data_IF_814948383841
#
_entry.id   IF_814948383841
#
_cell.length_a   1.000
_cell.length_b   1.000
_cell.length_c   1.000
_cell.angle_alpha   90.00
_cell.angle_beta   90.00
_cell.angle_gamma   90.00
#
_symmetry.space_group_name_H-M   'P 1'
#
loop_
_entity.id
_entity.type
_entity.pdbx_description
1 polymer ?
#
# COMPACT_ATOMS: atom_id res chain seq x y z
N UNK A 1 -25.64 7.07 18.72
CA UNK A 1 -25.26 6.55 17.25
C UNK A 1 -23.79 7.81 16.25
N UNK A 2 -24.60 8.20 16.10
CA UNK A 2 -23.70 9.61 15.67
C UNK A 2 -22.01 9.83 16.29
N UNK A 3 -22.35 9.99 17.46
CA UNK A 3 -21.61 10.05 18.47
C UNK A 3 -20.33 9.02 18.46
N UNK A 4 -20.88 8.18 18.47
CA UNK A 4 -19.81 6.61 18.69
C UNK A 4 -18.92 6.72 17.68
N UNK A 5 -19.60 7.03 15.95
CA UNK A 5 -19.12 6.82 14.63
C UNK A 5 -17.58 7.71 14.63
N UNK A 6 -18.49 9.12 15.36
CA UNK A 6 -16.78 10.22 15.40
C UNK A 6 -15.84 9.52 16.17
N UNK A 7 -16.13 9.28 17.43
CA UNK A 7 -14.75 8.58 17.96
C UNK A 7 -14.49 7.76 17.61
N UNK A 8 -15.34 6.48 17.27
CA UNK A 8 -14.46 5.33 16.64
C UNK A 8 -13.66 5.99 14.91
N UNK A 9 -14.14 6.80 14.63
CA UNK A 9 -13.73 7.14 13.92
C UNK A 9 -11.98 7.92 13.62
N UNK A 10 -11.97 8.33 14.61
CA UNK A 10 -10.41 8.99 14.83
C UNK A 10 -9.89 7.58 15.04
N UNK A 11 -9.92 6.51 16.12
CA UNK A 11 -9.50 5.62 16.08
C UNK A 11 -9.38 4.40 15.22
N UNK A 12 -10.30 4.73 14.44
CA UNK A 12 -10.71 3.41 13.06
C UNK A 12 -10.02 4.06 12.11
N UNK A 13 -8.72 4.49 11.32
CA UNK A 13 -8.79 5.21 10.28
C UNK A 13 -8.29 3.62 9.95
N UNK A 14 -9.15 3.57 8.78
CA UNK A 14 -8.84 3.30 7.34
C UNK A 14 -7.79 2.62 6.56
N UNK A 15 -7.67 1.57 6.07
CA UNK A 15 -6.39 1.25 5.27
C UNK A 15 -6.35 2.46 4.33
N UNK A 16 -5.44 2.68 4.07
CA UNK A 16 -4.88 3.72 3.03
C UNK A 16 -3.67 2.94 2.15
N UNK A 17 -4.22 2.76 0.65
CA UNK A 17 -3.49 2.36 -0.42
C UNK A 17 -2.91 3.77 -1.15
N UNK A 18 -1.50 3.54 -0.66
CA UNK A 18 -0.59 4.83 -1.38
C UNK A 18 -0.05 4.54 -2.61
N UNK A 19 -0.53 5.09 -3.60
CA UNK A 19 -0.33 5.00 -5.10
C UNK A 19 1.20 5.44 -6.05
N UNK A 20 1.91 5.41 -5.94
CA UNK A 20 2.93 5.89 -6.65
C UNK A 20 2.57 6.20 -8.00
N UNK A 21 2.67 7.63 -8.56
CA UNK A 21 2.83 7.97 -9.56
C UNK A 21 3.49 9.28 -10.37
N UNK A 22 4.79 9.01 -9.91
CA UNK A 22 6.24 9.27 -10.43
C UNK A 22 6.36 9.40 -11.83
N UNK A 23 7.96 9.75 -11.80
CA UNK A 23 8.56 9.43 -13.03
C UNK A 23 8.62 8.11 -13.88
N UNK A 24 9.02 7.04 -12.71
CA UNK A 24 8.53 5.61 -13.13
C UNK A 24 6.97 4.45 -13.13
N UNK A 25 6.77 5.17 -11.95
CA UNK A 25 5.08 4.55 -12.22
C UNK A 25 4.12 4.91 -12.47
N UNK A 26 3.33 4.78 -13.11
CA UNK A 26 2.62 4.60 -14.03
C UNK A 26 2.70 5.11 -15.36
N UNK A 27 4.06 5.19 -15.53
CA UNK A 27 4.72 5.77 -17.14
C UNK A 27 4.34 4.69 -17.66
N UNK A 28 3.74 5.38 -19.05
CA UNK A 28 3.33 3.99 -20.25
C UNK A 28 4.43 4.11 -21.14
N UNK A 29 5.97 4.63 -21.12
CA UNK A 29 6.96 4.76 -22.20
C UNK A 29 7.58 4.01 -20.95
N UNK A 30 7.82 3.39 -19.54
CA UNK A 30 8.16 2.16 -19.09
C UNK A 30 7.42 0.99 -18.97
N UNK A 31 6.47 0.86 -18.78
CA UNK A 31 5.54 0.01 -18.95
C UNK A 31 4.36 -0.01 -19.83
N UNK A 32 4.88 -0.05 -21.08
CA UNK A 32 3.88 0.04 -22.03
C UNK A 32 2.47 -1.00 -22.05
N UNK A 33 2.95 -2.08 -21.51
CA UNK A 33 2.22 -3.01 -21.59
C UNK A 33 0.81 -3.19 -20.45
N UNK A 34 1.03 -1.86 -19.85
CA UNK A 34 0.25 -1.55 -18.03
C UNK A 34 -0.65 -0.77 -18.76
N UNK A 35 -1.85 -1.16 -18.02
CA UNK A 35 -2.95 -0.04 -18.39
C UNK A 35 -2.95 0.96 -16.59
N UNK A 36 -2.21 2.04 -16.59
CA UNK A 36 -1.85 2.58 -15.37
C UNK A 36 -3.59 3.27 -15.05
N UNK A 37 -4.34 3.98 -15.85
CA UNK A 37 -5.22 4.95 -15.74
C UNK A 37 -6.04 3.53 -15.02
N UNK A 38 -6.18 2.67 -15.97
CA UNK A 38 -7.20 1.62 -15.38
C UNK A 38 -7.30 1.37 -14.48
N UNK A 39 -5.74 0.95 -13.52
CA UNK A 39 -5.79 0.59 -12.45
C UNK A 39 -5.88 1.24 -11.65
N UNK A 40 -5.50 2.46 -11.35
CA UNK A 40 -6.05 3.97 -10.86
C UNK A 40 -7.46 4.14 -10.51
N UNK A 41 -8.34 3.91 -11.55
CA UNK A 41 -9.83 4.07 -11.73
C UNK A 41 -10.17 2.89 -11.04
N UNK A 42 -9.56 1.70 -11.17
CA UNK A 42 -9.95 0.52 -10.71
C UNK A 42 -9.71 0.66 -9.21
N UNK A 43 -8.86 1.04 -8.20
CA UNK A 43 -8.55 1.38 -7.49
C UNK A 43 -9.37 2.21 -6.54
N UNK A 44 -9.47 3.48 -6.98
CA UNK A 44 -10.80 4.17 -6.56
C UNK A 44 -12.07 4.18 -6.52
N UNK A 45 -12.77 3.23 -7.69
CA UNK A 45 -13.97 2.40 -7.56
C UNK A 45 -13.71 1.59 -6.26
N UNK A 46 -12.81 0.81 -6.02
CA UNK A 46 -13.22 -0.40 -4.94
C UNK A 46 -13.05 0.07 -3.64
N UNK A 47 -12.57 1.26 -3.64
CA UNK A 47 -12.53 1.74 -2.45
C UNK A 47 -13.58 2.82 -2.10
N UNK A 48 -14.60 3.25 -3.09
CA UNK A 48 -15.66 3.56 -2.93
C UNK A 48 -16.66 2.68 -2.96
N UNK A 49 -16.97 1.61 -3.08
CA UNK A 49 -17.37 0.63 -2.92
C UNK A 49 -17.11 -0.24 -1.44
N UNK A 50 -15.99 -0.28 -0.40
CA UNK A 50 -15.67 -0.69 0.28
C UNK A 50 -16.49 0.06 1.64
N UNK A 51 -17.06 0.84 1.84
CA UNK A 51 -18.36 1.21 2.63
C UNK A 51 -17.22 1.92 3.63
N UNK A 52 -15.83 2.72 3.37
CA UNK A 52 -14.53 3.07 4.06
C UNK A 52 -13.59 2.46 4.89
N UNK A 53 -14.00 1.29 3.74
CA UNK A 53 -12.90 0.21 4.72
C UNK A 53 -11.33 0.22 4.45
N UNK A 54 -11.39 0.89 3.04
CA UNK A 54 -10.38 1.57 2.95
C UNK A 54 -10.08 2.44 1.99
N UNK A 55 -9.25 3.82 1.85
CA UNK A 55 -8.96 4.94 0.91
C UNK A 55 -7.83 4.37 0.13
N UNK A 56 -7.49 5.35 -0.96
CA UNK A 56 -6.50 5.59 -2.20
C UNK A 56 -6.45 6.87 -2.54
N UNK A 57 -4.59 7.28 -2.19
CA UNK A 57 -4.38 8.42 -2.50
C UNK A 57 -3.06 8.03 -3.83
N UNK A 58 -2.96 9.06 -4.26
CA UNK A 58 -1.86 8.89 -5.26
C UNK A 58 -0.49 9.71 -4.51
N UNK A 59 0.51 9.66 -4.74
CA UNK A 59 2.01 10.54 -4.50
C UNK A 59 3.29 11.01 -5.12
N UNK A 60 3.73 11.85 -5.02
CA UNK A 60 4.95 11.67 -5.96
C UNK A 60 5.86 9.99 -6.00
N UNK A 61 7.30 10.43 -6.24
CA UNK A 61 8.32 9.17 -6.34
C UNK A 61 8.19 8.59 -4.73
N UNK A 62 8.09 7.20 -4.79
CA UNK A 62 8.18 6.72 -3.27
C UNK A 62 9.84 6.10 -2.77
N UNK A 63 10.40 6.34 -4.14
CA UNK A 63 11.89 5.89 -4.03
C UNK A 63 12.48 4.63 -5.06
N UNK A 64 12.29 3.57 -5.21
CA UNK A 64 12.17 2.33 -5.59
C UNK A 64 11.57 2.26 -6.86
N UNK A 65 12.47 3.23 -7.83
CA UNK A 65 12.25 3.59 -8.92
C UNK A 65 12.04 2.26 -10.23
N UNK A 66 13.00 1.50 -9.81
CA UNK A 66 13.04 0.13 -10.15
C UNK A 66 12.38 -0.92 -10.33
N UNK A 67 11.53 -0.69 -9.37
CA UNK A 67 10.62 -1.51 -8.77
C UNK A 67 9.07 -1.06 -8.86
N UNK A 68 9.21 -0.21 -9.88
CA UNK A 68 7.29 0.49 -10.29
C UNK A 68 6.97 -0.88 -10.94
N UNK A 69 5.71 -0.65 -10.77
CA UNK A 69 4.59 0.34 -10.02
C UNK A 69 4.29 -0.10 -8.69
N UNK A 70 4.87 1.10 -7.55
CA UNK A 70 5.12 0.92 -6.64
C UNK A 70 3.54 1.33 -5.96
N UNK A 71 3.11 0.21 -4.50
CA UNK A 71 1.76 1.15 -3.64
C UNK A 71 1.90 0.37 -2.52
N UNK A 72 2.08 1.34 -1.70
CA UNK A 72 1.91 0.98 0.08
C UNK A 72 0.90 0.70 0.13
N UNK A 73 0.36 -0.07 1.12
CA UNK A 73 -1.01 -0.54 1.90
C UNK A 73 -0.59 -0.19 3.03
N UNK A 74 -0.77 1.12 3.55
CA UNK A 74 -0.92 0.85 5.33
C UNK A 74 -1.76 0.64 5.86
N UNK A 75 -1.58 -0.08 7.10
CA UNK A 75 -2.62 -0.28 7.88
C UNK A 75 -3.70 0.68 8.59
N UNK A 76 -4.54 0.00 8.88
CA UNK A 76 -5.66 0.96 10.16
C UNK A 76 -4.86 0.88 10.84
N UNK A 77 -5.74 2.13 11.68
CA UNK A 77 -5.72 2.24 13.08
C UNK A 77 -5.33 1.31 13.99
N UNK A 78 -6.61 0.03 14.23
CA UNK A 78 -6.45 -1.22 14.43
C UNK A 78 -5.54 -2.19 14.18
N UNK A 79 -5.70 -2.35 12.78
CA UNK A 79 -4.02 -2.96 12.27
C UNK A 79 -3.01 -2.64 13.10
N UNK A 80 -3.01 -1.34 13.06
CA UNK A 80 -1.63 -0.60 13.84
C UNK A 80 -1.65 -1.40 15.10
N UNK A 81 -2.92 -1.51 16.24
CA UNK A 81 -2.68 -1.86 16.99
C UNK A 81 -2.20 -3.13 17.17
N UNK A 82 -2.91 -3.74 16.37
CA UNK A 82 -1.83 -5.58 15.90
C UNK A 82 -0.85 -5.77 16.04
N UNK A 83 -0.25 -4.46 15.50
CA UNK A 83 1.23 -4.78 15.15
C UNK A 83 1.12 -4.86 13.52
N UNK A 84 0.30 -4.32 12.84
CA UNK A 84 0.26 -4.23 11.39
C UNK A 84 1.41 -3.21 11.04
N UNK A 85 2.19 -3.45 9.92
CA UNK A 85 2.98 -2.18 9.27
C UNK A 85 2.87 -1.99 8.17
N UNK A 86 3.14 -0.67 7.69
CA UNK A 86 2.81 -0.41 6.16
C UNK A 86 4.03 -1.29 5.02
N UNK A 87 2.86 -1.95 4.10
CA UNK A 87 3.56 -2.92 3.09
C UNK A 87 3.56 -2.39 1.86
N UNK A 88 5.03 -2.27 1.74
CA UNK A 88 5.23 -2.16 0.09
C UNK A 88 5.66 -3.05 -0.87
N UNK A 89 4.62 -2.76 -2.19
CA UNK A 89 4.53 -3.91 -3.12
C UNK A 89 5.14 -3.23 -4.23
N UNK A 90 6.09 -3.40 -4.74
CA UNK A 90 6.53 -3.66 -6.10
C UNK A 90 5.44 -4.10 -7.23
N UNK A 91 6.47 -4.23 -8.11
CA UNK A 91 5.58 -4.66 -9.96
C UNK A 91 4.17 -4.75 -9.75
N UNK A 92 3.77 -3.94 -8.86
CA UNK A 92 2.07 -3.76 -8.88
C UNK A 92 1.18 -2.99 -10.08
N UNK A 93 1.33 -3.71 -11.44
CA UNK A 93 0.76 -3.54 -12.60
C UNK A 93 0.10 -5.16 -12.84
N UNK A 94 -1.09 -4.78 -13.96
CA UNK A 94 -1.91 -6.01 -14.41
C UNK A 94 -3.15 -6.10 -13.22
N UNK A 95 -4.00 -7.15 -13.82
CA UNK A 95 -5.43 -7.24 -13.03
C UNK A 95 -5.30 -8.17 -11.82
N UNK A 96 -4.37 -9.17 -11.66
CA UNK A 96 -4.49 -10.07 -10.68
C UNK A 96 -3.39 -9.55 -9.45
N UNK A 97 -2.42 -8.41 -9.70
CA UNK A 97 -2.14 -7.77 -8.34
C UNK A 97 -2.41 -6.85 -7.93
N UNK A 98 -3.64 -5.69 -8.75
CA UNK A 98 -4.64 -4.90 -8.69
C UNK A 98 -5.69 -5.85 -7.37
N UNK A 99 -6.29 -6.62 -8.32
CA UNK A 99 -7.73 -7.29 -7.19
C UNK A 99 -7.05 -8.48 -6.04
N UNK A 100 -5.61 -8.84 -6.17
CA UNK A 100 -5.31 -9.08 -4.44
C UNK A 100 -4.86 -8.32 -3.77
N UNK A 101 -4.52 -6.95 -4.33
CA UNK A 101 -4.15 -5.98 -3.42
C UNK A 101 -5.33 -5.00 -2.63
N UNK A 102 -6.38 -4.90 -3.61
CA UNK A 102 -7.94 -4.83 -3.47
C UNK A 102 -8.67 -5.60 -2.50
N UNK A 103 -8.51 -7.06 -2.66
CA UNK A 103 -9.05 -7.74 -1.50
C UNK A 103 -8.35 -7.76 -0.13
N UNK A 104 -7.20 -7.82 -0.06
CA UNK A 104 -6.36 -7.57 0.69
C UNK A 104 -7.06 -6.23 1.73
N UNK A 105 -6.79 -5.02 0.98
CA UNK A 105 -7.10 -3.86 1.74
C UNK A 105 -8.65 -3.67 2.44
N UNK A 106 -9.99 -4.70 1.92
CA UNK A 106 -10.97 -4.66 1.90
C UNK A 106 -11.47 -5.60 2.78
N UNK A 107 -10.53 -6.59 2.93
CA UNK A 107 -10.40 -7.48 4.10
C UNK A 107 -9.47 -6.74 5.79
N UNK A 108 -9.54 -5.73 5.58
CA UNK A 108 -8.71 -5.43 6.74
C UNK A 108 -7.25 -5.18 6.72
N UNK A 109 -6.20 -5.51 5.77
CA UNK A 109 -5.21 -5.12 5.54
C UNK A 109 -4.08 -6.01 6.64
N UNK A 110 -3.12 -5.41 6.83
CA UNK A 110 -1.87 -5.55 7.55
C UNK A 110 -2.29 -5.78 9.00
N UNK A 111 -2.04 -6.62 9.83
CA UNK A 111 -2.30 -6.64 11.56
C UNK A 111 -3.77 -7.24 11.49
N UNK A 112 -4.62 -6.92 10.32
CA UNK A 112 -6.02 -7.79 10.64
C UNK A 112 -5.95 -8.96 9.21
N UNK A 113 -5.79 -8.65 8.60
CA UNK A 113 -6.04 -10.01 7.37
C UNK A 113 -4.58 -10.73 7.01
N UNK A 114 -4.65 -11.57 6.43
CA UNK A 114 -3.35 -11.94 5.70
C UNK A 114 -3.28 -11.72 3.90
N UNK A 115 -2.43 -10.78 3.99
CA UNK A 115 -2.35 -11.07 2.14
C UNK A 115 -2.87 -12.42 1.76
N UNK A 116 -2.76 -11.89 0.45
CA UNK A 116 -2.81 -13.22 -0.43
C UNK A 116 -1.52 -13.34 -0.77
N UNK A 117 -1.20 -15.06 -0.80
CA UNK A 117 -0.10 -15.27 -0.64
C UNK A 117 1.20 -15.19 -2.24
N UNK A 118 0.11 -15.08 -2.82
CA UNK A 118 0.48 -14.54 -4.52
C UNK A 118 1.06 -13.11 -4.25
N UNK A 119 1.06 -12.09 -3.79
CA UNK A 119 0.93 -11.12 -3.65
C UNK A 119 2.24 -10.69 -2.51
N UNK A 120 2.45 -11.61 -1.56
CA UNK A 120 3.62 -11.80 -1.07
C UNK A 120 4.66 -11.78 -1.75
N UNK A 121 4.84 -12.33 -2.78
CA UNK A 121 5.95 -12.40 -3.91
C UNK A 121 6.72 -11.08 -4.14
N UNK A 122 5.62 -10.10 -3.95
CA UNK A 122 5.86 -8.52 -4.68
C UNK A 122 6.43 -7.87 -3.75
N UNK A 123 6.36 -8.52 -2.28
CA UNK A 123 6.81 -7.20 -1.05
C UNK A 123 8.39 -6.95 -1.25
N UNK A 124 8.38 -5.89 -1.39
CA UNK A 124 9.96 -5.37 -1.37
C UNK A 124 10.05 -3.96 0.12
N UNK A 125 11.11 -4.01 0.17
CA UNK A 125 11.42 -2.84 1.29
C UNK A 125 11.53 -1.77 1.33
N UNK A 126 11.14 -1.16 2.35
CA UNK A 126 10.96 0.53 2.04
C UNK A 126 12.03 0.84 2.53
N UNK A 127 12.71 2.34 1.37
CA UNK A 127 14.34 2.54 1.32
C UNK A 127 14.28 3.44 3.00
N UNK A 128 13.79 3.55 3.60
CA UNK A 128 14.07 3.99 5.24
C UNK A 128 14.52 2.89 5.81
N UNK A 129 14.28 1.46 5.78
CA UNK A 129 14.39 0.76 6.67
C UNK A 129 15.65 0.01 6.24
N UNK A 130 16.35 0.64 4.84
CA UNK A 130 17.13 -0.19 4.24
C UNK A 130 18.39 0.75 5.17
N UNK A 131 18.07 1.93 4.76
CA UNK A 131 18.99 3.06 5.65
C UNK A 131 19.44 2.69 7.12
N UNK A 132 18.36 2.24 7.82
CA UNK A 132 18.49 2.20 9.39
C UNK A 132 19.19 1.17 9.73
N UNK A 133 19.23 -0.49 9.20
CA UNK A 133 19.95 -1.26 9.11
C UNK A 133 21.39 -0.49 9.11
N UNK A 134 21.94 -0.21 7.81
CA UNK A 134 23.32 0.25 7.55
C UNK A 134 23.81 1.22 8.75
N UNK A 135 22.88 2.16 9.09
CA UNK A 135 23.08 3.06 10.63
C UNK A 135 23.80 2.33 11.80
N UNK A 136 22.55 1.09 11.80
CA UNK A 136 23.04 0.70 12.86
C UNK A 136 24.05 -0.43 13.06
N UNK A 137 24.39 -1.20 11.65
CA UNK A 137 25.57 -1.63 11.90
C UNK A 137 26.78 -0.96 12.08
N UNK A 138 27.24 0.33 11.43
CA UNK A 138 28.13 1.56 11.81
C UNK A 138 28.06 1.77 13.24
N UNK A 139 26.82 1.42 13.95
CA UNK A 139 27.30 1.76 15.64
C UNK A 139 27.45 0.79 16.27
N UNK A 140 26.83 -0.55 15.90
CA UNK A 140 27.33 -2.17 16.37
C UNK A 140 28.80 -1.88 16.13
N UNK A 141 29.76 -1.42 15.71
CA UNK A 141 31.25 -1.23 15.39
C UNK A 141 31.65 -0.30 16.34
N UNK A 142 31.07 0.71 17.06
CA UNK A 142 31.76 1.21 18.45
C UNK A 142 31.44 0.08 19.54
#
# INVERSE_FOLDING_TARGET
MTTYGVIGAAQARPVTLVVCRGCCCGNPRKHPGSDHAWQLDRLYAAAADSGGQFTVRTTDCLGPCDQANVIVVQPSGEGRRRGGRATWIGWAMGDAATDDIVRWAADGGPGIAEPPPTLELQFIRPPGEVRKRARGRGRARR
#
